data_IF_419737792067
#
_entry.id   IF_419737792067
#
_cell.length_a   1.000
_cell.length_b   1.000
_cell.length_c   1.000
_cell.angle_alpha   90.00
_cell.angle_beta   90.00
_cell.angle_gamma   90.00
#
_symmetry.space_group_name_H-M   'P 1'
#
loop_
_entity.id
_entity.type
_entity.pdbx_description
1 polymer ?
#
# COMPACT_ATOMS: atom_id res chain seq x y z
N UNK A 1 29.04 8.12 5.12
CA UNK A 1 27.53 8.51 5.65
C UNK A 1 27.34 9.06 7.15
N UNK A 2 26.85 10.06 7.65
CA UNK A 2 26.33 10.60 8.82
C UNK A 2 25.41 9.60 9.22
N UNK A 3 25.82 9.03 10.98
CA UNK A 3 24.13 8.83 11.14
C UNK A 3 23.26 9.34 11.21
N UNK A 4 23.15 10.87 10.99
CA UNK A 4 21.85 11.56 10.72
C UNK A 4 21.63 10.76 9.61
N UNK A 5 22.26 10.54 8.79
CA UNK A 5 21.73 10.62 7.47
C UNK A 5 20.62 9.23 7.02
N UNK A 6 21.48 8.37 7.63
CA UNK A 6 20.79 7.07 8.09
C UNK A 6 19.62 6.92 8.77
N UNK A 7 19.46 7.64 9.38
CA UNK A 7 18.40 7.78 10.31
C UNK A 7 16.96 8.76 9.41
N UNK A 8 17.30 9.50 8.81
CA UNK A 8 16.57 10.78 7.42
C UNK A 8 16.11 9.77 6.68
N UNK A 9 17.42 8.74 6.28
CA UNK A 9 16.48 7.66 4.87
C UNK A 9 15.55 6.82 5.55
N UNK A 10 15.51 5.91 6.89
CA UNK A 10 14.94 4.79 7.24
C UNK A 10 13.17 6.16 7.51
N UNK A 11 13.36 7.17 8.18
CA UNK A 11 12.34 8.17 8.51
C UNK A 11 11.50 8.07 6.97
N UNK A 12 12.01 8.68 5.87
CA UNK A 12 11.66 8.85 4.73
C UNK A 12 10.83 7.15 4.13
N UNK A 13 11.74 6.41 4.22
CA UNK A 13 11.27 5.10 4.06
C UNK A 13 10.08 4.56 4.97
N UNK A 14 9.97 5.01 5.90
CA UNK A 14 8.72 5.04 6.97
C UNK A 14 7.48 5.49 6.23
N UNK A 15 7.00 6.46 5.95
CA UNK A 15 6.27 7.39 5.84
C UNK A 15 6.02 6.45 3.99
N UNK A 16 6.73 6.26 3.86
CA UNK A 16 6.26 5.48 2.02
C UNK A 16 5.36 4.58 3.03
N UNK A 17 6.00 3.33 3.30
CA UNK A 17 5.00 2.63 3.69
C UNK A 17 3.89 2.87 4.62
N UNK A 18 3.64 3.96 5.44
CA UNK A 18 2.37 4.64 5.99
C UNK A 18 1.57 4.40 4.57
N UNK A 19 2.09 5.48 3.99
CA UNK A 19 1.15 5.50 2.23
C UNK A 19 0.65 4.42 1.62
N UNK A 20 1.86 3.50 1.79
CA UNK A 20 1.27 1.98 1.55
C UNK A 20 0.45 1.53 2.06
N UNK A 21 -0.03 1.41 3.30
CA UNK A 21 -0.62 1.01 3.84
C UNK A 21 -2.50 1.69 3.91
N UNK A 22 -2.34 2.90 3.79
CA UNK A 22 -3.49 3.84 3.86
C UNK A 22 -3.88 3.54 2.78
N UNK A 23 -3.00 3.42 1.85
CA UNK A 23 -3.93 3.12 0.29
C UNK A 23 -4.42 1.96 0.32
N UNK A 24 -3.52 0.89 0.79
CA UNK A 24 -4.39 -1.04 0.76
C UNK A 24 -5.72 -0.59 1.54
N UNK A 25 -5.60 -0.07 2.63
CA UNK A 25 -6.54 0.08 3.37
C UNK A 25 -8.08 0.28 2.75
N UNK A 26 -8.15 1.24 1.95
CA UNK A 26 -8.80 2.30 1.00
C UNK A 26 -9.54 1.32 0.02
N UNK A 27 -8.56 1.07 -0.86
CA UNK A 27 -8.84 0.41 -2.03
C UNK A 27 -9.19 -1.28 -1.45
N UNK A 28 -9.09 -2.02 -0.19
CA UNK A 28 -9.71 -2.98 0.13
C UNK A 28 -11.17 -2.57 0.03
N UNK A 29 -11.46 -1.35 0.97
CA UNK A 29 -12.37 -0.77 1.38
C UNK A 29 -13.48 -0.78 0.19
N UNK A 30 -12.88 0.10 -0.94
CA UNK A 30 -13.75 0.45 -1.79
C UNK A 30 -14.17 -0.97 -2.50
N UNK A 31 -13.11 -2.28 -2.71
CA UNK A 31 -13.53 -3.63 -3.51
C UNK A 31 -14.88 -3.94 -2.59
N UNK A 32 -14.53 -4.46 -1.06
CA UNK A 32 -15.68 -4.81 -0.69
C UNK A 32 -16.90 -4.22 -1.06
N UNK A 33 -17.32 -2.88 -0.75
CA UNK A 33 -18.21 -1.71 -1.09
C UNK A 33 -18.66 -2.66 -2.46
N UNK A 34 -17.88 -2.40 -3.64
CA UNK A 34 -18.08 -2.80 -4.90
C UNK A 34 -18.53 -3.90 -5.29
N UNK A 35 -18.23 -5.14 -4.45
CA UNK A 35 -18.39 -6.53 -4.59
C UNK A 35 -19.98 -6.99 -3.75
N UNK A 36 -19.92 -5.82 -2.63
CA UNK A 36 -21.63 -6.12 -1.97
C UNK A 36 -22.27 -5.66 -2.73
N UNK A 37 -22.05 -4.33 -3.35
CA UNK A 37 -23.26 -3.78 -4.25
C UNK A 37 -23.17 -4.41 -6.08
N UNK A 38 -22.15 -4.82 -6.14
CA UNK A 38 -22.65 -5.77 -7.55
C UNK A 38 -23.25 -6.90 -6.71
N UNK A 39 -23.34 -7.77 -5.73
CA UNK A 39 -23.82 -9.28 -5.44
C UNK A 39 -25.54 -8.41 -5.28
N UNK A 40 -25.76 -7.43 -5.12
CA UNK A 40 -26.93 -7.17 -4.24
C UNK A 40 -28.10 -6.67 -5.47
N UNK A 41 -26.77 -6.04 -6.59
CA UNK A 41 -27.36 -5.61 -7.98
C UNK A 41 -28.11 -6.52 -8.86
N UNK A 42 -27.23 -7.53 -8.93
CA UNK A 42 -27.22 -9.11 -9.52
C UNK A 42 -28.52 -9.72 -8.86
N UNK A 43 -28.52 -9.88 -7.75
CA UNK A 43 -29.89 -10.45 -6.98
C UNK A 43 -30.92 -10.36 -6.96
N UNK A 44 -31.21 -8.45 -7.41
CA UNK A 44 -32.39 -7.98 -8.03
C UNK A 44 -32.78 -8.57 -9.38
N UNK A 45 -31.42 -8.12 -9.66
CA UNK A 45 -31.83 -8.59 -11.60
C UNK A 45 -32.23 -10.02 -11.54
N UNK A 46 -31.80 -10.71 -11.19
CA UNK A 46 -32.52 -12.57 -11.68
C UNK A 46 -33.14 -12.27 -10.62
N UNK A 47 -33.93 -12.11 -9.68
CA UNK A 47 -35.08 -12.18 -8.66
C UNK A 47 -36.10 -11.57 -10.18
N UNK A 48 -36.41 -10.25 -10.21
CA UNK A 48 -36.86 -9.20 -11.42
C UNK A 48 -37.20 -10.32 -12.77
N UNK A 49 -36.05 -11.26 -13.20
CA UNK A 49 -36.49 -11.95 -14.55
C UNK A 49 -36.79 -13.27 -14.23
N UNK A 50 -37.32 -13.74 -12.52
CA UNK A 50 -37.86 -14.73 -12.79
C UNK A 50 -38.85 -15.99 -13.27
N UNK A 51 -39.06 -15.60 -14.24
CA UNK A 51 -40.19 -16.77 -15.24
C UNK A 51 -39.06 -17.30 -16.26
N UNK A 52 -37.86 -16.56 -16.63
CA UNK A 52 -37.40 -17.15 -18.10
C UNK A 52 -36.14 -18.05 -17.80
N UNK A 53 -35.66 -18.18 -16.54
CA UNK A 53 -34.16 -19.06 -16.78
C UNK A 53 -34.24 -20.37 -16.03
N UNK A 54 -33.65 -21.56 -16.48
CA UNK A 54 -33.24 -22.51 -16.96
C UNK A 54 -33.10 -23.40 -15.71
N UNK A 55 -32.94 -22.72 -14.58
CA UNK A 55 -32.57 -23.20 -13.18
C UNK A 55 -32.62 -22.24 -11.93
N UNK A 56 -33.78 -21.82 -11.10
CA UNK A 56 -33.61 -20.93 -10.42
C UNK A 56 -33.04 -21.55 -9.06
N UNK A 57 -33.15 -22.45 -8.83
CA UNK A 57 -32.34 -22.86 -8.08
C UNK A 57 -30.84 -23.45 -7.90
N UNK A 58 -30.15 -23.28 -8.54
CA UNK A 58 -28.70 -23.28 -8.75
C UNK A 58 -28.18 -21.81 -8.40
N UNK A 59 -28.76 -20.59 -9.41
CA UNK A 59 -28.40 -19.35 -9.09
C UNK A 59 -28.84 -18.68 -7.91
N UNK A 60 -29.95 -19.71 -6.61
CA UNK A 60 -29.95 -18.83 -5.92
C UNK A 60 -29.30 -19.79 -4.58
N UNK A 61 -28.21 -20.81 -4.35
CA UNK A 61 -27.17 -21.31 -4.13
C UNK A 61 -26.15 -20.56 -4.18
N UNK A 62 -25.98 -20.14 -6.04
CA UNK A 62 -24.31 -19.60 -6.00
C UNK A 62 -24.38 -18.33 -5.36
N UNK A 63 -25.97 -17.44 -5.39
CA UNK A 63 -25.99 -16.25 -4.80
C UNK A 63 -25.51 -16.07 -3.19
N UNK A 64 -26.09 -16.95 -2.88
CA UNK A 64 -26.02 -17.32 -0.98
C UNK A 64 -24.29 -17.43 -0.92
N UNK A 65 -23.86 -18.66 -1.42
CA UNK A 65 -22.43 -18.69 -1.54
C UNK A 65 -21.78 -17.49 -1.64
N UNK A 66 -22.11 -16.69 -2.68
CA UNK A 66 -21.04 -14.86 -2.76
C UNK A 66 -21.11 -14.53 -1.81
N UNK A 67 -22.16 -14.39 -0.77
CA UNK A 67 -22.87 -13.26 0.31
C UNK A 67 -21.84 -14.14 1.42
N UNK A 68 -21.74 -15.62 1.69
CA UNK A 68 -20.90 -16.04 2.43
C UNK A 68 -19.46 -15.62 2.29
N UNK A 69 -18.96 -15.91 1.20
CA UNK A 69 -17.50 -15.41 0.99
C UNK A 69 -17.56 -13.99 0.95
N UNK A 70 -17.92 -13.02 0.31
CA UNK A 70 -17.89 -11.40 0.66
C UNK A 70 -17.82 -11.44 2.31
N UNK A 71 -18.54 -12.10 3.18
CA UNK A 71 -18.70 -12.17 4.71
C UNK A 71 -17.55 -12.06 5.05
N UNK A 72 -16.76 -13.71 5.09
CA UNK A 72 -15.54 -14.07 5.49
C UNK A 72 -14.48 -13.32 4.86
N UNK A 73 -14.16 -12.26 3.88
CA UNK A 73 -13.60 -11.55 3.25
C UNK A 73 -13.44 -10.32 4.04
N UNK A 74 -14.29 -9.77 4.17
CA UNK A 74 -14.79 -8.28 5.10
C UNK A 74 -14.48 -9.16 6.27
N UNK A 75 -14.35 -9.49 6.90
CA UNK A 75 -13.79 -10.31 8.38
C UNK A 75 -12.03 -10.31 8.34
N UNK A 76 -11.90 -11.40 6.98
CA UNK A 76 -10.35 -11.21 7.29
C UNK A 76 -9.38 -9.64 6.52
N UNK A 77 -10.05 -8.76 6.02
CA UNK A 77 -9.98 -7.86 6.00
C UNK A 77 -9.90 -6.61 6.85
N UNK A 78 -10.56 -6.90 8.06
CA UNK A 78 -10.85 -5.69 8.92
C UNK A 78 -9.53 -6.86 10.06
N UNK A 79 -9.71 -7.84 10.04
CA UNK A 79 -8.24 -8.49 10.81
C UNK A 79 -6.84 -8.23 10.49
N UNK A 80 -6.51 -7.71 8.88
CA UNK A 80 -5.50 -7.35 8.37
C UNK A 80 -4.87 -5.86 9.54
N UNK A 81 -5.78 -5.16 10.15
CA UNK A 81 -5.87 -3.66 10.87
C UNK A 81 -4.97 -2.74 9.78
N UNK A 82 -4.73 -3.12 8.77
CA UNK A 82 -3.96 -1.82 8.13
C UNK A 82 -4.24 -0.66 8.16
N UNK A 83 -5.13 0.59 8.89
CA UNK A 83 -4.94 1.07 9.88
C UNK A 83 -4.23 1.18 11.22
N UNK A 84 -4.16 0.40 11.92
CA UNK A 84 -3.62 0.32 13.42
C UNK A 84 -2.03 0.32 12.69
N UNK A 85 -1.61 -0.94 12.11
CA UNK A 85 -0.29 -1.11 11.42
C UNK A 85 -0.13 0.72 10.66
N UNK A 86 -0.34 1.00 10.29
CA UNK A 86 -0.11 2.54 9.55
C UNK A 86 0.37 3.70 10.80
N UNK A 87 -1.00 3.09 11.95
CA UNK A 87 -0.40 4.26 13.10
C UNK A 87 0.34 4.18 13.82
N UNK A 88 0.60 2.96 13.63
CA UNK A 88 2.63 2.21 14.40
C UNK A 88 3.16 3.03 13.86
N UNK A 89 3.33 3.23 12.21
CA UNK A 89 4.26 3.12 11.33
C UNK A 89 4.46 5.37 11.37
N UNK A 90 3.70 5.48 12.06
CA UNK A 90 3.49 6.79 12.23
C UNK A 90 4.08 7.42 13.56
N UNK A 91 3.65 6.94 14.58
CA UNK A 91 4.60 7.21 15.77
C UNK A 91 5.96 7.08 15.67
N UNK A 92 6.31 5.70 15.02
CA UNK A 92 7.55 5.54 14.86
C UNK A 92 8.00 6.23 13.96
N UNK A 93 8.15 6.89 12.90
CA UNK A 93 8.92 7.95 12.09
C UNK A 93 8.42 9.16 12.94
N UNK A 94 7.72 9.60 13.31
CA UNK A 94 7.89 10.85 14.69
C UNK A 94 8.39 10.76 15.34
N UNK A 95 8.72 9.70 16.28
CA UNK A 95 9.75 9.97 17.36
C UNK A 95 11.06 9.43 16.60
N UNK A 96 11.35 9.21 15.25
CA UNK A 96 12.75 9.26 14.83
C UNK A 96 13.08 10.46 14.31
N UNK A 97 11.84 11.47 13.74
CA UNK A 97 12.14 13.10 13.52
C UNK A 97 12.48 13.48 14.81
N UNK A 98 12.07 13.34 16.11
CA UNK A 98 12.96 14.18 17.07
C UNK A 98 14.12 13.63 17.53
N UNK A 99 14.36 12.04 17.20
CA UNK A 99 15.93 11.72 17.03
C UNK A 99 16.38 12.47 16.13
N UNK A 100 16.23 12.68 15.19
CA UNK A 100 16.80 13.19 14.35
C UNK A 100 17.23 14.53 14.27
N UNK A 101 16.51 15.42 15.29
CA UNK A 101 16.42 16.83 16.03
C UNK A 101 18.10 16.63 16.85
N UNK A 102 17.98 15.43 17.83
CA UNK A 102 18.85 15.26 18.37
C UNK A 102 20.38 15.10 17.55
N UNK A 103 20.17 14.12 17.09
CA UNK A 103 21.47 13.97 16.19
C UNK A 103 22.39 15.18 15.74
N UNK A 104 21.44 16.38 15.32
CA UNK A 104 21.82 17.77 14.69
C UNK A 104 22.96 18.59 15.95
N UNK A 105 22.02 18.28 17.31
CA UNK A 105 23.09 18.86 18.36
C UNK A 105 24.65 18.63 18.66
N UNK A 106 25.32 19.48 19.23
CA UNK A 106 26.74 19.65 19.14
C UNK A 106 27.19 18.47 19.91
N UNK A 107 26.89 18.35 21.00
CA UNK A 107 26.63 17.60 22.24
C UNK A 107 25.94 15.93 22.29
N UNK A 108 25.84 15.62 21.18
CA UNK A 108 25.25 14.22 20.78
C UNK A 108 26.29 13.21 21.35
N UNK A 109 25.47 12.50 22.16
CA UNK A 109 26.33 11.16 22.29
C UNK A 109 26.24 10.36 21.01
N UNK A 110 26.28 9.75 20.45
CA UNK A 110 26.05 9.11 19.08
C UNK A 110 26.02 7.39 19.88
N UNK A 111 26.39 6.71 21.08
CA UNK A 111 26.45 5.65 21.61
C UNK A 111 25.13 5.64 21.94
N UNK A 112 24.41 6.50 22.67
CA UNK A 112 23.16 6.31 23.14
C UNK A 112 22.28 6.68 22.30
N UNK A 113 22.35 7.63 21.12
CA UNK A 113 21.16 7.89 19.62
C UNK A 113 21.15 6.55 19.44
N UNK A 114 22.33 5.64 18.75
CA UNK A 114 22.42 4.31 18.10
C UNK A 114 21.27 3.09 19.02
N UNK A 115 21.37 3.69 20.40
CA UNK A 115 20.50 2.60 21.16
C UNK A 115 19.32 2.94 21.13
N UNK A 116 18.84 4.72 21.17
CA UNK A 116 17.55 5.05 21.46
C UNK A 116 17.07 4.44 19.79
N UNK A 117 18.05 4.38 18.95
CA UNK A 117 17.28 4.41 17.38
C UNK A 117 16.83 3.06 17.12
N UNK A 118 17.62 2.12 17.75
CA UNK A 118 17.48 0.62 17.50
C UNK A 118 15.95 0.06 18.60
N UNK A 119 16.20 1.04 19.32
CA UNK A 119 14.81 0.20 20.23
C UNK A 119 13.63 0.93 19.25
N UNK A 120 13.68 2.26 18.56
CA UNK A 120 12.58 2.70 17.67
C UNK A 120 12.52 2.18 16.10
N UNK A 121 13.38 1.20 16.18
CA UNK A 121 13.20 0.45 15.23
C UNK A 121 12.33 -0.85 15.57
N UNK A 122 12.67 -1.30 16.65
CA UNK A 122 11.77 -2.79 16.80
C UNK A 122 10.57 -2.40 17.27
N UNK A 123 9.66 -1.51 17.32
CA UNK A 123 9.00 -1.35 18.24
C UNK A 123 7.74 -1.11 16.45
N UNK A 124 7.89 -1.17 15.35
CA UNK A 124 7.03 -1.15 14.37
C UNK A 124 7.22 -1.94 13.23
N UNK A 125 6.76 -2.40 12.55
CA UNK A 125 7.03 -3.31 11.29
C UNK A 125 8.04 -2.97 10.08
N UNK A 126 8.95 -3.52 9.64
CA UNK A 126 10.03 -2.89 8.78
C UNK A 126 9.44 -2.27 7.53
N UNK A 127 9.86 -1.52 6.93
CA UNK A 127 9.64 -1.16 5.09
C UNK A 127 10.58 -1.97 4.30
N UNK A 128 9.29 -1.53 3.09
CA UNK A 128 9.75 -2.70 2.31
C UNK A 128 10.96 -2.23 1.59
N UNK A 129 11.34 -2.92 0.58
CA UNK A 129 12.66 -2.33 -0.67
C UNK A 129 11.93 -1.03 -1.60
N UNK A 130 10.80 -1.57 -1.73
CA UNK A 130 10.19 -1.01 -2.57
C UNK A 130 9.91 0.48 -2.06
N UNK A 131 9.65 0.50 -0.75
CA UNK A 131 8.93 1.71 0.03
C UNK A 131 10.26 2.94 -0.04
N UNK A 132 11.86 2.06 0.34
CA UNK A 132 12.59 2.73 0.13
C UNK A 132 13.08 3.18 -1.19
N UNK A 133 12.91 2.67 -2.08
CA UNK A 133 13.50 2.99 -3.47
C UNK A 133 12.61 4.57 -4.11
N UNK A 134 11.10 4.34 -3.50
CA UNK A 134 10.00 5.13 -4.19
C UNK A 134 10.89 6.33 -3.13
N UNK A 135 11.10 6.64 -1.97
CA UNK A 135 12.00 7.75 -0.83
C UNK A 135 12.91 8.21 -1.76
N UNK A 136 13.63 7.24 -2.64
CA UNK A 136 14.90 7.69 -2.66
C UNK A 136 14.56 8.30 -4.31
N UNK A 137 14.32 7.68 -5.21
CA UNK A 137 12.94 8.52 -6.52
C UNK A 137 12.34 9.58 -6.09
N UNK A 138 11.78 9.40 -4.85
CA UNK A 138 10.77 11.10 -4.85
C UNK A 138 11.49 12.49 -4.37
N UNK A 139 12.87 12.16 -3.28
CA UNK A 139 13.54 13.15 -2.51
C UNK A 139 14.53 13.77 -3.82
N UNK A 140 14.97 12.89 -4.64
CA UNK A 140 16.43 12.74 -5.98
C UNK A 140 14.90 13.94 -6.90
N UNK A 141 13.99 13.64 -7.26
CA UNK A 141 12.80 14.55 -7.84
C UNK A 141 12.66 16.02 -7.30
N UNK A 142 12.44 15.93 -5.93
CA UNK A 142 11.65 16.77 -5.65
C UNK A 142 12.82 17.93 -5.18
N UNK A 143 13.78 17.60 -4.82
CA UNK A 143 15.02 18.54 -4.29
C UNK A 143 15.55 19.75 -5.91
N UNK A 144 15.58 20.53 -5.79
CA UNK A 144 15.90 21.81 -6.64
C UNK A 144 17.66 21.71 -6.43
N UNK A 145 18.33 21.45 -7.43
CA UNK A 145 19.85 21.45 -6.88
C UNK A 145 20.27 21.01 -8.42
N UNK A 146 21.76 21.69 -8.73
CA UNK A 146 22.50 21.02 -9.93
C UNK A 146 22.69 19.46 -9.33
N UNK A 147 22.41 18.82 -10.48
CA UNK A 147 23.03 17.23 -10.51
C UNK A 147 24.43 16.96 -10.62
N UNK A 148 25.17 16.71 -9.70
CA UNK A 148 26.35 16.58 -9.96
C UNK A 148 26.69 15.69 -11.06
N UNK A 149 27.87 15.71 -12.30
CA UNK A 149 28.01 15.21 -13.54
C UNK A 149 28.93 13.95 -12.96
N UNK A 150 29.36 13.82 -11.77
CA UNK A 150 30.70 12.78 -11.42
C UNK A 150 29.79 11.55 -10.83
N UNK A 151 28.82 12.47 -10.00
CA UNK A 151 28.08 10.80 -8.81
C UNK A 151 26.43 10.70 -8.81
N UNK A 152 26.40 11.46 -10.17
CA UNK A 152 24.64 11.66 -10.74
C UNK A 152 23.61 11.86 -8.97
N UNK A 153 24.74 12.60 -8.18
CA UNK A 153 23.74 12.59 -6.69
C UNK A 153 23.22 14.22 -6.92
N UNK A 154 22.61 15.09 -6.29
CA UNK A 154 22.06 15.95 -5.88
C UNK A 154 22.90 16.80 -4.94
N UNK A 155 23.10 18.07 -4.89
CA UNK A 155 23.50 18.80 -3.42
C UNK A 155 22.47 18.47 -2.04
N UNK A 156 23.43 17.58 -1.48
CA UNK A 156 22.96 17.61 0.17
C UNK A 156 22.12 16.02 -0.13
N UNK A 157 22.10 15.47 -1.14
CA UNK A 157 21.70 13.91 -1.35
C UNK A 157 23.17 13.04 -1.28
N UNK A 158 23.17 12.15 0.05
CA UNK A 158 24.04 11.14 -0.14
C UNK A 158 24.15 9.64 -1.02
N UNK A 159 22.67 9.99 -1.85
CA UNK A 159 22.17 8.63 -2.21
C UNK A 159 21.69 8.95 -3.56
N UNK A 160 21.64 8.31 -4.94
CA UNK A 160 21.16 9.07 -6.08
C UNK A 160 20.64 7.97 -6.81
N UNK A 161 19.64 7.62 -7.28
CA UNK A 161 18.15 6.39 -8.20
C UNK A 161 19.12 6.17 -8.85
N UNK A 162 19.49 5.10 -9.27
CA UNK A 162 20.09 4.49 -10.47
C UNK A 162 18.63 3.73 -11.05
N UNK A 163 18.75 3.65 -12.53
CA UNK A 163 18.00 3.59 -13.55
C UNK A 163 17.27 1.92 -13.07
N UNK A 164 17.67 1.16 -12.28
CA UNK A 164 17.35 0.00 -11.56
C UNK A 164 15.85 0.34 -10.68
N UNK A 165 16.07 1.08 -9.82
CA UNK A 165 15.30 1.53 -8.91
C UNK A 165 13.81 2.07 -9.79
N UNK A 166 14.14 2.82 -11.04
CA UNK A 166 12.87 3.65 -12.09
C UNK A 166 11.85 2.23 -12.04
N UNK A 167 12.85 1.10 -12.96
CA UNK A 167 12.19 0.29 -13.51
C UNK A 167 11.99 -0.48 -12.49
N UNK A 168 12.28 -0.90 -11.43
CA UNK A 168 11.31 -1.82 -10.56
C UNK A 168 10.36 -0.72 -9.67
N UNK A 169 10.31 0.21 -9.60
CA UNK A 169 8.97 0.83 -9.26
C UNK A 169 7.87 0.90 -10.16
N UNK A 170 8.41 0.93 -11.48
CA UNK A 170 7.06 0.73 -12.88
C UNK A 170 6.77 -0.35 -12.61
N UNK A 171 7.36 -1.19 -12.97
CA UNK A 171 7.41 -2.35 -12.63
C UNK A 171 5.85 -3.02 -11.58
N UNK A 172 6.52 -2.61 -10.37
CA UNK A 172 5.84 -2.88 -8.95
C UNK A 172 4.69 -1.77 -9.50
N UNK A 173 4.45 -0.55 -9.50
CA UNK A 173 3.17 0.01 -10.16
C UNK A 173 2.08 -0.71 -11.14
N UNK A 174 3.18 -1.09 -12.24
CA UNK A 174 1.92 -1.60 -13.63
C UNK A 174 1.55 -2.86 -12.80
N UNK A 175 2.04 -3.87 -12.03
CA UNK A 175 1.60 -5.15 -11.37
C UNK A 175 0.47 -5.02 -10.79
N UNK A 176 0.65 -3.86 -9.70
CA UNK A 176 -0.62 -3.40 -8.79
C UNK A 176 -1.64 -3.05 -9.66
N UNK A 177 -1.68 -1.94 -10.70
CA UNK A 177 -2.70 -1.61 -11.19
C UNK A 177 -3.38 -2.43 -11.98
N UNK A 178 -2.74 -3.45 -12.74
CA UNK A 178 -3.25 -4.75 -13.77
C UNK A 178 -4.00 -5.47 -12.70
N UNK A 179 -3.53 -6.01 -11.29
CA UNK A 179 -4.20 -6.37 -10.13
C UNK A 179 -5.64 -5.85 -9.84
N UNK A 180 -5.42 -4.93 -9.91
CA UNK A 180 -6.84 -3.70 -8.99
C UNK A 180 -7.80 -3.79 -10.00
N UNK A 181 -7.37 -3.35 -11.29
CA UNK A 181 -7.84 -3.78 -12.51
C UNK A 181 -9.01 -4.45 -12.90
N UNK A 182 -8.22 -5.65 -12.65
CA UNK A 182 -8.64 -7.17 -13.25
C UNK A 182 -9.74 -7.60 -11.89
N UNK A 183 -9.35 -6.93 -10.37
CA UNK A 183 -10.30 -7.32 -9.60
C UNK A 183 -11.62 -6.63 -9.69
N UNK A 184 -11.51 -5.01 -10.26
CA UNK A 184 -12.93 -4.23 -10.32
C UNK A 184 -13.26 -4.49 -11.78
N UNK A 185 -12.59 -5.28 -12.98
CA UNK A 185 -13.70 -5.91 -13.82
C UNK A 185 -14.25 -7.03 -13.62
N UNK A 186 -13.72 -7.50 -12.66
CA UNK A 186 -14.38 -9.53 -12.47
C UNK A 186 -15.34 -9.10 -12.48
N UNK A 187 -16.29 -8.26 -11.41
CA UNK A 187 -17.71 -7.82 -11.42
C UNK A 187 -18.74 -8.34 -12.76
N UNK A 188 -17.85 -7.31 -13.35
CA UNK A 188 -18.59 -6.86 -14.49
C UNK A 188 -18.27 -7.95 -15.88
N UNK A 189 -17.10 -8.44 -15.75
CA UNK A 189 -17.03 -9.92 -16.78
C UNK A 189 -17.97 -10.67 -16.46
N UNK A 190 -18.27 -11.57 -14.87
CA UNK A 190 -18.94 -12.39 -14.62
C UNK A 190 -20.17 -11.92 -15.18
N UNK A 191 -20.93 -10.82 -14.76
CA UNK A 191 -22.21 -10.88 -15.17
C UNK A 191 -22.39 -10.94 -16.68
N UNK A 192 -21.63 -10.34 -17.92
CA UNK A 192 -21.84 -10.22 -19.58
C UNK A 192 -21.47 -12.18 -19.74
N UNK A 193 -20.36 -12.66 -18.96
CA UNK A 193 -20.42 -14.08 -19.09
C UNK A 193 -21.90 -14.84 -18.74
N UNK A 194 -22.06 -14.76 -17.40
CA UNK A 194 -23.65 -15.14 -17.96
C UNK A 194 -24.47 -14.42 -18.58
N UNK A 195 -24.58 -13.55 -18.68
CA UNK A 195 -25.83 -12.82 -19.71
C UNK A 195 -26.09 -13.35 -21.44
N UNK A 196 -24.33 -13.82 -21.42
CA UNK A 196 -23.97 -14.49 -23.18
C UNK A 196 -23.87 -16.44 -22.88
N UNK A 197 -24.28 -16.82 -21.97
CA UNK A 197 -24.38 -18.27 -21.44
C UNK A 197 -26.16 -18.79 -21.39
N UNK A 198 -26.73 -17.76 -20.91
CA UNK A 198 -27.71 -17.69 -21.20
C UNK A 198 -29.21 -17.41 -22.87
#
# INVERSE_FOLDING_TARGET
MAFSDNVWWTRKARIQAEKRLLSNAFQSQILLLWYSFSGVASAIYYLSLGESSVNPELSGIAWVVFSVLVLCISGFINGLSFKERAGLIKECYETLNGLYHKTKDVNANLLCLSYEYDQILGVCENHTDRDYYLALCIEHVTKSGKVDASTGCKAGLDRCPTWYHWTFLVYCYGCRWLMLLALYFLPILIFIVLEYLK
#
